data_IF_836536122811
#
_entry.id   IF_836536122811
#
_cell.length_a   1.000
_cell.length_b   1.000
_cell.length_c   1.000
_cell.angle_alpha   90.00
_cell.angle_beta   90.00
_cell.angle_gamma   90.00
#
_symmetry.space_group_name_H-M   'P 1'
#
loop_
_entity.id
_entity.type
_entity.pdbx_description
1 polymer ?
#
# COMPACT_ATOMS: atom_id res chain seq x y z
N UNK A 1 4.49 -7.26 -2.93
CA UNK A 1 4.20 -6.46 -1.58
C UNK A 1 4.73 -6.93 -0.74
N UNK A 2 5.64 -7.84 -0.02
CA UNK A 2 6.61 -7.98 0.99
C UNK A 2 7.90 -8.30 0.66
N UNK A 3 8.55 -7.47 0.13
CA UNK A 3 9.86 -7.42 -0.16
C UNK A 3 10.68 -6.74 1.11
N UNK A 4 10.03 -6.40 1.70
CA UNK A 4 10.78 -5.41 2.94
C UNK A 4 11.29 -6.49 4.16
N UNK A 5 10.96 -7.20 4.08
CA UNK A 5 11.38 -8.07 5.73
C UNK A 5 12.74 -8.64 5.68
N UNK A 6 13.22 -8.49 4.41
CA UNK A 6 15.20 -8.35 4.52
C UNK A 6 15.50 -7.28 5.25
N UNK A 7 15.24 -6.41 5.69
CA UNK A 7 15.51 -5.34 6.46
C UNK A 7 16.06 -5.71 8.07
N UNK A 8 15.07 -6.73 8.54
CA UNK A 8 15.25 -7.42 10.30
C UNK A 8 16.04 -8.41 10.17
N UNK A 9 16.72 -9.07 8.66
CA UNK A 9 17.63 -9.66 8.53
C UNK A 9 19.50 -9.30 9.11
N UNK A 10 19.76 -7.75 8.59
CA UNK A 10 20.75 -7.25 8.30
C UNK A 10 20.69 -6.35 9.39
N UNK A 11 19.78 -6.29 10.48
CA UNK A 11 20.34 -5.43 12.37
C UNK A 11 20.30 -6.46 12.74
N UNK A 12 20.35 -7.95 12.96
CA UNK A 12 21.12 -8.77 13.51
C UNK A 12 22.51 -8.84 13.88
N UNK A 13 22.91 -8.91 12.08
CA UNK A 13 24.52 -9.13 12.33
C UNK A 13 24.91 -7.94 12.35
N UNK A 14 24.28 -6.29 12.73
CA UNK A 14 25.01 -5.33 13.43
C UNK A 14 25.02 -4.92 14.76
N UNK A 15 24.42 -6.26 15.48
CA UNK A 15 24.59 -6.12 17.18
C UNK A 15 25.89 -5.80 17.94
N UNK A 16 27.26 -5.92 17.00
CA UNK A 16 28.56 -5.56 17.43
C UNK A 16 28.71 -4.41 17.54
N UNK A 17 28.37 -3.33 19.04
CA UNK A 17 29.38 -2.33 18.75
C UNK A 17 28.43 -1.00 18.91
N UNK A 18 27.55 -0.64 19.93
CA UNK A 18 27.82 0.45 20.86
C UNK A 18 26.85 0.60 21.64
N UNK A 19 27.33 0.96 23.14
CA UNK A 19 26.74 0.73 24.68
C UNK A 19 26.77 2.28 24.74
N UNK A 20 25.14 2.97 24.91
CA UNK A 20 24.93 3.31 26.32
C UNK A 20 23.67 3.30 26.77
N UNK A 21 23.68 3.00 28.21
CA UNK A 21 21.97 3.56 28.45
C UNK A 21 21.82 4.58 28.17
N UNK A 22 20.25 4.98 27.38
CA UNK A 22 20.00 6.03 27.60
C UNK A 22 18.72 5.88 28.35
N UNK A 23 18.85 6.80 29.47
CA UNK A 23 17.52 7.10 30.63
C UNK A 23 16.13 6.70 29.76
N UNK A 24 15.24 6.55 30.50
CA UNK A 24 13.77 6.05 29.97
C UNK A 24 13.15 7.37 29.58
N UNK A 25 12.76 7.56 28.15
CA UNK A 25 12.96 8.44 26.94
C UNK A 25 11.87 8.09 26.18
N UNK A 26 11.03 9.30 26.10
CA UNK A 26 9.95 8.60 24.42
C UNK A 26 10.43 9.19 23.83
N UNK A 27 10.76 7.91 22.44
CA UNK A 27 10.81 8.10 21.62
C UNK A 27 9.53 8.71 20.50
N UNK A 28 10.22 9.94 19.55
CA UNK A 28 8.93 10.03 18.51
C UNK A 28 9.49 10.18 17.10
N UNK A 29 8.92 9.04 16.17
CA UNK A 29 9.26 9.16 15.11
C UNK A 29 8.66 10.25 14.43
N UNK A 30 9.39 10.52 12.70
CA UNK A 30 8.94 11.54 12.21
C UNK A 30 7.98 11.35 11.40
N UNK A 31 7.59 9.93 11.51
CA UNK A 31 5.51 9.60 10.96
C UNK A 31 5.04 9.76 11.87
N UNK A 32 5.27 10.45 13.11
CA UNK A 32 4.41 10.85 14.14
C UNK A 32 3.82 9.68 15.03
N UNK A 33 4.21 8.63 15.10
CA UNK A 33 4.37 7.55 16.30
C UNK A 33 5.23 7.66 17.25
N UNK A 34 5.20 7.59 19.16
CA UNK A 34 6.02 7.53 19.41
C UNK A 34 5.44 6.36 20.63
N UNK A 35 6.50 6.22 21.40
CA UNK A 35 6.64 5.39 22.39
C UNK A 35 7.81 5.26 23.31
N UNK A 36 7.49 4.81 24.72
CA UNK A 36 8.66 5.16 26.00
C UNK A 36 9.43 3.75 25.42
N UNK A 37 10.78 4.13 25.51
CA UNK A 37 11.81 3.29 24.97
C UNK A 37 12.17 2.96 26.82
N UNK A 38 11.95 1.34 26.63
CA UNK A 38 12.68 0.38 27.87
C UNK A 38 14.02 0.75 28.51
N UNK A 39 14.12 0.70 29.67
CA UNK A 39 15.61 0.69 30.08
C UNK A 39 16.71 -0.26 29.46
N UNK A 40 17.08 0.71 29.28
CA UNK A 40 18.70 -0.89 28.69
C UNK A 40 18.37 -0.91 27.12
N UNK A 41 17.67 -0.25 26.48
CA UNK A 41 18.12 -0.14 24.91
C UNK A 41 18.75 1.09 24.70
N UNK A 42 19.30 0.75 23.24
CA UNK A 42 20.07 1.35 22.54
C UNK A 42 19.51 1.68 21.17
N UNK A 43 19.14 2.41 20.51
CA UNK A 43 18.71 3.09 19.03
C UNK A 43 20.10 2.06 18.43
N UNK A 44 19.84 1.18 17.53
CA UNK A 44 20.59 0.69 16.42
C UNK A 44 20.63 1.61 14.80
N UNK A 45 19.24 1.51 14.89
CA UNK A 45 19.12 1.93 13.12
C UNK A 45 17.79 2.95 13.20
N UNK A 46 17.66 3.87 12.48
CA UNK A 46 16.49 4.43 12.26
C UNK A 46 16.62 5.20 10.82
N UNK A 47 15.36 4.67 10.09
CA UNK A 47 14.68 4.74 8.75
C UNK A 47 13.67 5.28 8.35
N UNK A 48 13.34 5.89 7.23
CA UNK A 48 12.37 6.64 7.07
C UNK A 48 11.21 6.04 7.48
N UNK A 49 11.21 4.45 7.20
CA UNK A 49 9.98 4.16 7.65
C UNK A 49 9.77 2.90 8.95
N UNK A 50 10.92 3.25 9.90
CA UNK A 50 11.23 2.31 10.95
C UNK A 50 12.32 2.97 11.88
N UNK A 51 12.37 2.18 12.84
CA UNK A 51 13.04 2.20 13.91
C UNK A 51 13.38 1.02 14.40
N UNK A 52 14.92 0.78 15.20
CA UNK A 52 15.60 -0.12 15.91
C UNK A 52 16.09 0.06 16.94
N UNK A 53 15.65 -0.26 17.92
CA UNK A 53 16.41 -0.88 19.05
C UNK A 53 16.97 -1.97 19.59
N UNK A 54 18.25 -2.07 20.25
CA UNK A 54 18.45 -3.19 20.94
C UNK A 54 19.06 -3.69 22.62
N UNK A 55 18.62 -4.06 22.98
CA UNK A 55 19.03 -4.42 24.92
C UNK A 55 20.42 -5.62 24.70
N UNK A 56 21.29 -5.62 24.69
CA UNK A 56 22.63 -6.37 24.55
C UNK A 56 22.48 -7.55 23.70
N UNK A 57 22.61 -8.59 23.25
CA UNK A 57 22.12 -9.84 22.20
C UNK A 57 21.19 -10.68 22.44
N UNK A 58 20.35 -10.49 23.52
CA UNK A 58 19.16 -11.43 23.49
C UNK A 58 17.98 -10.25 23.30
N UNK A 59 17.87 -8.52 23.11
CA UNK A 59 16.48 -8.51 22.74
C UNK A 59 16.80 -7.63 22.01
N UNK A 60 15.77 -7.47 20.59
CA UNK A 60 15.78 -6.68 19.76
C UNK A 60 14.24 -6.26 20.08
N UNK A 61 13.93 -4.49 19.48
CA UNK A 61 12.85 -3.89 19.56
C UNK A 61 12.78 -3.87 18.22
N UNK A 62 11.64 -3.50 17.42
CA UNK A 62 11.66 -3.29 15.69
C UNK A 62 10.69 -2.67 15.52
N UNK A 63 10.22 -1.13 15.18
CA UNK A 63 9.17 -0.47 14.67
C UNK A 63 9.03 -0.14 13.14
N UNK A 64 7.97 -0.90 12.46
CA UNK A 64 8.01 -0.49 11.46
C UNK A 64 6.24 0.49 10.69
N UNK A 65 6.24 1.57 10.55
CA UNK A 65 5.16 1.96 9.84
C UNK A 65 5.11 1.46 8.28
N UNK A 66 4.00 0.96 8.09
CA UNK A 66 3.67 0.48 7.00
C UNK A 66 2.40 0.94 6.50
N UNK A 67 2.30 1.69 4.89
CA UNK A 67 1.04 2.09 4.18
C UNK A 67 0.50 0.93 4.09
N UNK A 68 -0.85 0.25 4.29
CA UNK A 68 -1.48 -0.93 3.91
C UNK A 68 -2.34 -0.60 2.51
N UNK A 69 -2.35 0.81 1.91
CA UNK A 69 -3.32 1.32 1.12
C UNK A 69 -4.93 0.82 1.30
N UNK A 70 -4.82 0.28 2.55
CA UNK A 70 -6.80 0.23 2.21
C UNK A 70 -6.63 -0.02 4.32
N UNK A 71 -8.11 0.67 4.88
CA UNK A 71 -7.99 0.72 6.28
C UNK A 71 -8.45 -1.42 6.52
N UNK A 72 -7.72 -1.75 7.25
CA UNK A 72 -8.25 -2.93 7.91
C UNK A 72 -8.80 -3.13 9.11
N UNK A 73 -9.94 -3.52 9.79
CA UNK A 73 -10.54 -3.47 11.04
C UNK A 73 -10.01 -4.71 11.32
N UNK A 74 -9.95 -5.45 12.39
CA UNK A 74 -9.39 -5.98 13.21
C UNK A 74 -9.43 -7.79 12.61
N UNK A 75 -11.38 -7.32 12.37
CA UNK A 75 -11.84 -9.37 12.00
C UNK A 75 -11.07 -8.99 10.43
N UNK A 76 -11.03 -7.99 9.61
CA UNK A 76 -10.57 -8.75 8.40
C UNK A 76 -8.94 -8.84 8.47
N UNK A 77 -8.05 -7.93 9.03
CA UNK A 77 -6.85 -8.37 9.30
C UNK A 77 -6.47 -9.76 9.77
N UNK A 78 -7.16 -10.43 10.82
CA UNK A 78 -7.09 -11.68 11.48
C UNK A 78 -7.71 -12.53 10.57
N UNK A 79 -8.45 -12.53 8.91
CA UNK A 79 -8.98 -13.72 8.23
C UNK A 79 -8.10 -13.14 6.98
N UNK A 80 -7.67 -12.63 6.68
CA UNK A 80 -6.97 -12.22 5.51
C UNK A 80 -5.40 -11.90 5.78
N UNK A 81 -4.97 -10.63 6.36
CA UNK A 81 -3.41 -10.52 6.13
C UNK A 81 -3.09 -11.40 7.49
N UNK A 82 -3.39 -11.73 8.18
CA UNK A 82 -2.69 -12.20 9.36
C UNK A 82 -1.95 -13.82 8.43
N UNK A 83 -2.60 -14.47 8.67
CA UNK A 83 -2.41 -15.60 7.71
C UNK A 83 -1.41 -15.65 6.51
N UNK A 84 -1.57 -14.70 5.67
CA UNK A 84 -0.50 -14.41 4.66
C UNK A 84 1.01 -14.14 5.15
N UNK A 85 0.58 -13.12 6.06
CA UNK A 85 1.93 -12.80 6.65
C UNK A 85 2.55 -14.13 7.97
N UNK A 86 1.90 -14.95 8.74
CA UNK A 86 2.68 -16.04 8.53
C UNK A 86 2.92 -17.26 7.61
N UNK A 87 2.44 -17.23 6.65
CA UNK A 87 2.80 -18.09 5.47
C UNK A 87 3.91 -17.17 4.97
N UNK A 88 4.48 -16.25 4.98
CA UNK A 88 5.47 -15.34 4.69
C UNK A 88 7.11 -15.51 4.96
N UNK A 89 6.63 -15.48 6.59
CA UNK A 89 7.39 -15.96 7.83
C UNK A 89 8.14 -17.21 7.56
N UNK A 90 7.23 -18.53 7.45
CA UNK A 90 7.60 -19.85 7.03
C UNK A 90 8.22 -20.02 6.21
N UNK A 91 7.87 -19.30 4.87
CA UNK A 91 9.06 -19.30 3.59
C UNK A 91 10.07 -18.67 3.53
N UNK A 92 10.03 -17.62 4.43
CA UNK A 92 11.75 -16.64 4.26
C UNK A 92 12.14 -17.62 5.52
N UNK A 93 12.10 -17.91 6.51
CA UNK A 93 12.44 -18.18 7.50
C UNK A 93 12.64 -19.83 8.04
N UNK A 94 13.31 -20.83 7.23
CA UNK A 94 12.91 -22.14 7.23
C UNK A 94 13.02 -22.58 8.55
N UNK A 95 12.21 -23.30 9.14
CA UNK A 95 12.06 -23.96 10.47
C UNK A 95 11.46 -23.20 11.53
N UNK A 96 10.81 -21.87 11.15
CA UNK A 96 10.10 -20.30 11.74
C UNK A 96 8.62 -21.68 12.36
N UNK A 97 8.18 -22.06 13.56
CA UNK A 97 7.04 -22.02 13.96
C UNK A 97 6.12 -21.44 14.30
N UNK A 98 4.96 -21.35 13.70
CA UNK A 98 4.06 -20.18 13.96
C UNK A 98 3.27 -20.16 15.47
N UNK A 99 3.26 -20.45 17.01
CA UNK A 99 2.97 -20.05 18.17
C UNK A 99 1.51 -19.11 17.89
N UNK A 100 1.73 -18.47 17.37
CA UNK A 100 0.65 -17.46 17.73
C UNK A 100 -0.06 -16.78 16.00
N UNK A 101 -0.87 -17.39 15.28
CA UNK A 101 -1.53 -16.85 14.01
C UNK A 101 -1.89 -15.83 13.98
N UNK A 102 -2.25 -15.07 15.26
CA UNK A 102 -3.62 -13.38 14.98
C UNK A 102 -4.20 -14.05 16.24
N UNK A 103 -4.29 -13.01 17.08
CA UNK A 103 -5.42 -12.74 17.95
C UNK A 103 -5.25 -11.38 18.49
N UNK A 104 -6.19 -10.62 18.60
CA UNK A 104 -6.93 -9.27 19.28
C UNK A 104 -6.37 -9.19 20.74
N UNK A 105 -5.44 -8.62 21.29
CA UNK A 105 -5.07 -7.84 22.72
C UNK A 105 -5.26 -6.46 22.47
N UNK A 106 -5.73 -6.35 23.63
CA UNK A 106 -6.11 -4.67 24.39
C UNK A 106 -5.13 -4.45 25.61
N UNK A 107 -4.27 -3.45 25.35
CA UNK A 107 -3.54 -2.95 26.64
C UNK A 107 -3.94 -1.24 26.41
N UNK A 108 -4.38 -0.79 27.76
CA UNK A 108 -4.74 -0.15 28.38
C UNK A 108 -6.23 0.60 26.97
N UNK A 109 -6.36 1.53 26.43
CA UNK A 109 -7.48 1.81 25.50
C UNK A 109 -7.12 1.45 24.05
N UNK A 110 -6.16 0.76 23.40
CA UNK A 110 -5.35 0.46 22.38
C UNK A 110 -5.87 -0.94 22.21
N UNK A 111 -6.53 -1.44 20.70
CA UNK A 111 -6.37 -2.84 20.29
C UNK A 111 -5.08 -3.01 19.67
N UNK A 112 -4.16 -3.94 19.39
CA UNK A 112 -3.41 -4.30 18.94
C UNK A 112 -3.83 -5.73 18.08
N UNK A 113 -3.67 -6.66 17.18
CA UNK A 113 -3.34 -7.94 16.81
C UNK A 113 -1.93 -8.55 16.76
N UNK A 114 -2.08 -9.70 18.16
CA UNK A 114 -0.62 -10.19 18.54
C UNK A 114 -0.22 -11.68 17.58
N UNK A 115 0.82 -11.52 17.03
CA UNK A 115 1.41 -13.24 16.28
C UNK A 115 2.33 -13.36 16.96
N UNK A 116 2.93 -14.37 17.15
CA UNK A 116 4.26 -15.45 17.42
C UNK A 116 4.66 -16.18 16.59
N UNK A 117 5.93 -15.92 16.93
CA UNK A 117 6.80 -16.82 16.08
C UNK A 117 7.89 -17.60 16.70
N UNK A 118 8.28 -18.85 16.39
CA UNK A 118 9.74 -19.08 17.20
C UNK A 118 10.38 -19.66 16.11
N UNK A 119 11.86 -19.07 15.95
CA UNK A 119 12.36 -19.16 14.94
C UNK A 119 14.10 -19.08 15.54
N UNK A 120 14.87 -19.91 14.41
CA UNK A 120 16.58 -19.67 14.35
C UNK A 120 16.82 -18.48 13.57
N UNK A 121 17.71 -17.84 14.55
CA UNK A 121 18.64 -16.52 13.74
C UNK A 121 19.75 -16.69 13.43
N UNK A 122 20.64 -16.90 13.08
CA UNK A 122 22.31 -17.58 13.05
C UNK A 122 22.70 -18.28 14.12
N UNK A 123 21.94 -19.15 14.21
CA UNK A 123 22.22 -20.57 15.39
C UNK A 123 21.66 -20.08 16.87
N UNK A 124 20.79 -18.83 17.19
CA UNK A 124 20.41 -18.41 18.21
C UNK A 124 18.63 -18.73 18.08
N UNK A 125 18.02 -19.63 18.49
CA UNK A 125 16.61 -20.06 19.05
C UNK A 125 16.38 -18.54 19.61
N UNK A 126 15.01 -17.76 18.74
CA UNK A 126 14.52 -16.90 19.33
C UNK A 126 13.10 -17.09 19.10
N UNK A 127 12.43 -15.91 20.12
CA UNK A 127 10.84 -15.80 20.32
C UNK A 127 10.42 -14.64 19.47
N UNK A 128 9.69 -14.35 18.60
CA UNK A 128 9.25 -12.89 18.22
C UNK A 128 8.00 -12.80 18.24
N UNK A 129 7.88 -11.77 19.12
CA UNK A 129 6.21 -11.00 19.26
C UNK A 129 6.01 -9.98 18.31
N UNK A 130 5.26 -10.09 17.50
CA UNK A 130 4.37 -9.00 16.60
C UNK A 130 3.77 -8.55 16.88
N UNK A 131 3.04 -7.38 16.95
CA UNK A 131 2.24 -6.30 17.33
C UNK A 131 1.39 -5.16 16.34
N UNK A 132 0.57 -5.68 15.56
CA UNK A 132 -0.25 -4.42 14.76
C UNK A 132 -1.01 -3.81 15.10
N UNK A 133 -0.62 -2.41 15.19
CA UNK A 133 -1.80 -1.44 15.42
C UNK A 133 -2.30 -1.08 14.33
N UNK A 134 -3.79 -1.00 14.18
CA UNK A 134 -4.40 -0.77 12.66
C UNK A 134 -4.63 0.99 12.77
N UNK A 135 -4.30 1.73 11.96
CA UNK A 135 -4.75 3.37 12.21
C UNK A 135 -5.12 3.73 10.73
N UNK A 136 -6.00 3.63 10.57
CA UNK A 136 -6.88 3.89 8.76
C UNK A 136 -6.56 2.81 8.24
N UNK A 137 -5.70 3.51 7.23
CA UNK A 137 -5.42 2.51 5.51
C UNK A 137 -3.43 2.36 6.96
N UNK A 138 -3.33 2.70 7.48
CA UNK A 138 -1.90 2.12 7.76
C UNK A 138 -1.85 1.65 9.14
N UNK A 139 -0.76 0.69 8.90
CA UNK A 139 -0.30 -0.22 10.09
C UNK A 139 1.35 0.04 10.92
N UNK A 140 1.22 0.33 11.86
CA UNK A 140 2.27 0.26 12.37
C UNK A 140 2.36 -1.70 13.17
N UNK A 141 3.75 -2.25 12.42
CA UNK A 141 4.08 -2.97 13.51
C UNK A 141 5.52 -2.82 14.03
N UNK A 142 4.70 -3.21 15.46
CA UNK A 142 6.16 -3.68 16.46
C UNK A 142 6.30 -4.89 16.89
N UNK A 143 7.77 -4.91 16.70
CA UNK A 143 8.22 -6.67 16.92
C UNK A 143 9.18 -6.64 18.19
N UNK A 144 8.88 -7.53 19.11
CA UNK A 144 10.07 -7.26 19.95
C UNK A 144 10.32 -9.14 20.07
N UNK A 145 11.76 -9.03 19.74
CA UNK A 145 12.29 -10.42 19.88
C UNK A 145 13.38 -10.96 20.60
N UNK A 146 13.01 -12.14 21.38
CA UNK A 146 13.53 -12.19 22.36
C UNK A 146 14.82 -13.67 22.32
N UNK A 147 15.90 -13.76 23.07
CA UNK A 147 16.20 -15.01 22.80
C UNK A 147 15.33 -15.90 23.71
N UNK A 148 15.37 -17.30 22.98
CA UNK A 148 14.65 -18.34 23.57
C UNK A 148 15.23 -18.49 25.57
N UNK A 149 16.30 -18.01 25.40
CA UNK A 149 17.10 -18.20 27.09
C UNK A 149 16.19 -17.89 27.90
N UNK A 150 16.39 -15.93 27.36
CA UNK A 150 15.79 -15.34 28.32
C UNK A 150 13.86 -15.43 28.08
N UNK A 151 13.35 -15.67 27.15
CA UNK A 151 11.80 -15.82 27.74
C UNK A 151 11.73 -17.17 28.71
N UNK A 152 12.86 -18.15 28.81
CA UNK A 152 12.55 -19.15 30.00
C UNK A 152 13.24 -19.06 31.60
N UNK A 153 14.07 -17.79 31.30
CA UNK A 153 14.95 -17.33 32.94
C UNK A 153 14.02 -16.25 32.85
N UNK A 154 13.30 -15.58 32.14
CA UNK A 154 12.90 -13.92 32.62
C UNK A 154 11.30 -13.25 31.82
N UNK A 155 10.48 -14.47 31.53
CA UNK A 155 9.36 -13.94 30.68
C UNK A 155 8.59 -13.05 31.27
N UNK A 156 8.74 -13.09 32.53
CA UNK A 156 7.75 -11.80 33.08
C UNK A 156 8.71 -10.23 33.53
N UNK A 157 9.69 -10.49 33.24
CA UNK A 157 10.18 -9.22 32.60
C UNK A 157 10.12 -9.04 31.30
N UNK A 158 10.30 -9.51 29.53
CA UNK A 158 10.33 -9.56 29.11
C UNK A 158 8.58 -8.77 29.02
N UNK A 159 7.55 -9.63 29.17
CA UNK A 159 6.60 -9.20 29.25
C UNK A 159 5.83 -7.83 29.73
N UNK A 160 6.93 -7.57 30.56
CA UNK A 160 6.47 -5.83 31.50
C UNK A 160 7.29 -5.10 30.26
N UNK A 161 8.37 -5.45 29.83
CA UNK A 161 8.88 -4.40 28.10
C UNK A 161 7.97 -4.44 27.40
N UNK A 162 6.96 -5.68 26.83
CA UNK A 162 6.17 -5.04 25.75
C UNK A 162 5.40 -4.56 26.38
N UNK A 163 4.46 -4.83 27.61
CA UNK A 163 3.28 -4.32 28.08
C UNK A 163 3.84 -2.81 28.21
N UNK A 164 4.95 -1.92 28.66
CA UNK A 164 5.15 -0.76 28.34
C UNK A 164 5.56 0.08 27.68
N UNK A 165 5.94 -0.74 26.49
CA UNK A 165 5.96 -0.34 25.10
C UNK A 165 4.69 -0.05 24.39
N UNK A 166 3.77 -1.36 24.42
CA UNK A 166 2.55 -1.09 24.17
C UNK A 166 1.27 0.02 24.60
N UNK A 167 1.74 0.09 25.77
CA UNK A 167 1.01 1.09 27.11
C UNK A 167 0.92 2.43 26.80
N UNK A 168 2.53 2.94 26.18
CA UNK A 168 2.99 4.45 26.12
C UNK A 168 3.09 4.45 24.39
N UNK A 169 2.94 3.49 24.03
CA UNK A 169 2.45 3.46 21.85
C UNK A 169 1.67 5.00 22.10
N UNK A 170 2.02 5.77 21.72
CA UNK A 170 0.78 6.85 20.77
C UNK A 170 0.96 7.30 19.27
N UNK A 171 0.41 7.19 18.58
CA UNK A 171 0.08 8.28 17.62
C UNK A 171 -0.46 9.37 17.57
N UNK A 172 0.63 10.35 17.65
CA UNK A 172 0.11 11.69 17.06
C UNK A 172 -0.76 11.29 15.48
N UNK A 173 -1.98 11.63 16.25
CA UNK A 173 -3.07 11.65 14.98
C UNK A 173 -2.78 13.25 14.85
N UNK A 174 -2.61 13.63 13.60
CA UNK A 174 -2.60 14.85 12.73
C UNK A 174 -3.97 15.53 13.29
N UNK A 175 -3.87 16.07 14.63
CA UNK A 175 -4.66 16.98 15.18
C UNK A 175 -5.81 17.01 14.74
N UNK A 176 -7.03 17.00 14.99
CA UNK A 176 -8.58 17.04 14.35
C UNK A 176 -8.63 17.52 13.46
N UNK A 177 -8.56 16.36 12.36
CA UNK A 177 -9.17 16.34 11.06
C UNK A 177 -10.72 16.93 10.74
N UNK A 178 -11.43 17.71 11.68
CA UNK A 178 -12.55 17.58 12.03
C UNK A 178 -12.94 17.82 10.95
N UNK A 179 -13.66 17.21 9.51
CA UNK A 179 -14.01 17.53 8.31
C UNK A 179 -12.26 17.48 7.47
N UNK A 180 -12.05 16.48 7.02
CA UNK A 180 -11.23 16.77 5.74
C UNK A 180 -11.83 17.91 5.03
N UNK A 181 -12.41 18.90 4.97
CA UNK A 181 -12.84 20.03 3.91
C UNK A 181 -12.66 18.82 2.67
N UNK A 182 -13.42 18.79 2.46
CA UNK A 182 -13.66 17.80 1.23
C UNK A 182 -12.53 18.80 0.08
N UNK A 183 -11.63 17.99 -0.29
CA UNK A 183 -10.57 19.17 -0.95
C UNK A 183 -11.44 20.12 -2.05
N UNK A 184 -11.36 21.13 -1.50
CA UNK A 184 -12.17 22.48 -1.98
C UNK A 184 -11.62 22.47 -3.31
N UNK A 185 -10.66 22.15 -4.07
CA UNK A 185 -10.17 21.71 -5.57
C UNK A 185 -11.79 21.19 -6.11
N UNK A 186 -12.54 20.48 -5.77
CA UNK A 186 -13.91 20.22 -6.80
C UNK A 186 -14.41 21.41 -6.80
N UNK A 187 -14.97 22.67 -5.92
CA UNK A 187 -15.56 23.71 -5.86
C UNK A 187 -15.50 24.55 -7.12
N UNK A 188 -14.17 24.78 -8.02
CA UNK A 188 -13.97 25.86 -8.73
C UNK A 188 -13.50 24.89 -9.85
N UNK A 189 -13.85 23.56 -10.30
CA UNK A 189 -13.60 22.78 -11.34
C UNK A 189 -13.84 22.86 -12.92
N UNK A 190 -13.59 23.43 -13.70
CA UNK A 190 -14.13 23.87 -15.02
C UNK A 190 -13.62 23.09 -15.63
N UNK A 191 -14.45 22.08 -16.74
CA UNK A 191 -14.34 21.13 -17.48
C UNK A 191 -14.01 22.37 -18.46
N UNK A 192 -12.69 21.83 -19.08
CA UNK A 192 -12.44 22.17 -20.46
C UNK A 192 -12.40 21.45 -21.53
N UNK A 193 -13.41 21.32 -23.02
CA UNK A 193 -13.71 20.07 -23.62
C UNK A 193 -12.37 19.99 -24.53
N UNK A 194 -11.39 20.96 -24.22
CA UNK A 194 -10.41 20.98 -25.15
C UNK A 194 -9.28 20.33 -25.22
N UNK A 195 -9.20 20.00 -24.01
CA UNK A 195 -8.09 19.58 -22.61
C UNK A 195 -6.84 18.94 -24.13
N UNK A 196 -5.74 20.14 -23.38
CA UNK A 196 -4.25 19.73 -23.58
C UNK A 196 -4.03 18.37 -23.95
N UNK A 197 -3.52 16.80 -24.77
CA UNK A 197 -3.16 15.84 -24.43
C UNK A 197 -1.34 15.80 -24.30
N UNK A 198 -0.74 14.61 -23.14
CA UNK A 198 0.11 14.31 -23.54
C UNK A 198 0.20 12.50 -23.91
N UNK A 199 1.00 12.07 -24.61
CA UNK A 199 1.45 10.73 -24.97
C UNK A 199 2.61 9.84 -23.72
N UNK A 200 2.21 8.54 -23.42
CA UNK A 200 3.15 7.57 -23.21
C UNK A 200 3.44 6.56 -24.02
N UNK A 201 4.50 6.46 -24.27
CA UNK A 201 4.60 5.02 -24.69
C UNK A 201 5.35 3.96 -23.39
N UNK A 202 4.83 2.76 -22.99
CA UNK A 202 6.02 2.21 -22.55
C UNK A 202 7.10 2.19 -22.55
N UNK A 203 8.34 1.30 -21.75
CA UNK A 203 9.72 1.26 -22.20
C UNK A 203 10.21 0.90 -23.07
N UNK A 204 8.99 -0.62 -23.28
CA UNK A 204 9.43 -1.69 -24.01
C UNK A 204 8.71 -1.70 -25.53
N UNK A 205 8.29 -0.41 -25.70
CA UNK A 205 7.23 0.09 -26.92
C UNK A 205 5.98 -0.62 -26.92
N UNK A 206 5.55 -1.95 -25.92
CA UNK A 206 4.34 -2.87 -25.72
C UNK A 206 3.42 -2.18 -26.28
N UNK A 207 2.75 -0.99 -25.40
CA UNK A 207 2.03 0.24 -25.68
C UNK A 207 2.22 1.26 -25.37
N UNK A 208 1.25 2.09 -25.75
CA UNK A 208 1.35 3.64 -25.99
C UNK A 208 -0.12 4.24 -25.60
N UNK A 209 -0.89 5.00 -25.01
CA UNK A 209 -1.69 6.02 -24.59
C UNK A 209 -0.85 7.31 -24.73
N UNK A 210 -2.63 7.88 -24.83
CA UNK A 210 -2.56 9.23 -24.32
C UNK A 210 -3.36 9.83 -22.75
N UNK A 211 -2.93 10.55 -22.25
CA UNK A 211 -3.56 11.09 -21.08
C UNK A 211 -3.38 12.77 -21.00
N UNK A 212 -4.67 13.03 -20.45
CA UNK A 212 -4.54 14.75 -19.66
C UNK A 212 -3.31 15.70 -19.58
N UNK A 213 -2.83 16.77 -20.05
CA UNK A 213 -1.49 17.31 -19.63
C UNK A 213 -1.65 17.94 -18.00
N UNK A 214 -3.05 18.27 -17.64
CA UNK A 214 -2.81 18.48 -16.43
C UNK A 214 -2.90 17.40 -15.23
N UNK A 215 -2.72 16.39 -15.52
CA UNK A 215 -2.43 14.81 -14.92
C UNK A 215 -0.99 13.82 -14.55
N UNK A 216 -0.61 14.13 -13.87
CA UNK A 216 1.05 13.66 -13.27
C UNK A 216 1.33 12.00 -13.65
N UNK A 217 1.49 11.91 -14.90
CA UNK A 217 2.56 10.31 -14.60
C UNK A 217 3.77 10.12 -14.44
N UNK A 218 2.83 8.51 -13.53
CA UNK A 218 4.36 8.24 -13.15
C UNK A 218 4.55 6.91 -13.65
N UNK A 219 5.69 6.39 -13.89
CA UNK A 219 6.37 5.66 -14.45
C UNK A 219 8.13 4.79 -14.24
N UNK A 220 8.06 3.65 -13.94
CA UNK A 220 9.68 3.27 -13.75
C UNK A 220 10.26 4.34 -14.37
N UNK A 221 10.67 4.69 -15.93
CA UNK A 221 11.76 5.48 -16.50
C UNK A 221 11.66 7.13 -15.61
N UNK A 222 10.37 7.70 -14.70
CA UNK A 222 10.10 9.35 -14.58
C UNK A 222 10.14 8.94 -12.83
N UNK A 223 9.87 7.83 -12.38
CA UNK A 223 9.88 8.10 -10.65
C UNK A 223 10.62 8.80 -10.02
N UNK A 224 12.15 8.44 -10.66
CA UNK A 224 13.43 8.82 -9.59
C UNK A 224 13.52 10.69 -10.08
N UNK A 225 13.18 10.95 -11.06
CA UNK A 225 12.69 12.23 -11.64
C UNK A 225 12.29 12.93 -10.71
N UNK A 226 10.73 12.69 -10.60
CA UNK A 226 9.59 13.22 -10.05
C UNK A 226 10.07 13.05 -8.06
N UNK A 227 10.82 12.10 -7.88
CA UNK A 227 10.94 12.11 -6.32
C UNK A 227 12.00 12.80 -6.10
N UNK A 228 13.20 13.12 -6.75
CA UNK A 228 14.37 14.15 -6.89
C UNK A 228 13.64 15.81 -7.10
N UNK A 229 12.60 15.63 -7.94
CA UNK A 229 11.56 17.51 -8.10
C UNK A 229 11.37 17.79 -6.86
N UNK A 230 10.39 16.45 -5.78
CA UNK A 230 9.75 16.83 -4.72
C UNK A 230 10.67 16.90 -3.16
N UNK A 231 12.25 16.77 -3.75
CA UNK A 231 13.40 17.32 -2.56
C UNK A 231 13.80 19.16 -3.15
N UNK A 232 12.95 19.39 -4.21
CA UNK A 232 13.42 20.93 -4.75
C UNK A 232 12.18 21.43 -4.84
N UNK A 233 12.57 22.84 -3.51
CA UNK A 233 11.26 23.84 -3.46
C UNK A 233 10.71 24.65 -4.78
N UNK A 234 11.36 24.09 -5.77
CA UNK A 234 10.85 25.03 -7.13
C UNK A 234 10.16 23.81 -8.00
N UNK A 235 9.65 22.78 -7.36
CA UNK A 235 9.14 21.72 -7.95
C UNK A 235 7.82 21.61 -7.14
N UNK A 236 7.50 23.02 -6.42
CA UNK A 236 6.21 22.08 -6.09
C UNK A 236 5.09 21.93 -6.75
N UNK A 237 4.66 20.57 -6.78
CA UNK A 237 3.74 19.85 -7.25
C UNK A 237 2.27 20.57 -6.66
N UNK A 238 1.80 22.02 -7.54
CA UNK A 238 0.95 22.96 -6.41
C UNK A 238 -0.60 21.86 -6.34
N UNK A 239 -1.17 21.85 -5.34
CA UNK A 239 -2.11 21.25 -4.95
C UNK A 239 -1.84 19.32 -4.55
N UNK A 240 -0.78 18.87 -4.94
CA UNK A 240 -0.96 17.15 -4.59
C UNK A 240 0.12 17.29 -3.59
N UNK A 241 -0.47 16.10 -2.11
CA UNK A 241 0.20 15.69 -1.10
C UNK A 241 1.53 14.64 -1.89
N UNK A 242 2.28 15.10 -1.34
CA UNK A 242 3.46 14.36 -1.35
C UNK A 242 3.64 12.91 -1.21
N UNK A 243 2.61 12.37 0.06
CA UNK A 243 2.80 11.25 0.71
C UNK A 243 2.06 10.50 -0.48
N UNK A 244 0.74 10.82 -0.81
CA UNK A 244 0.11 10.29 -2.03
C UNK A 244 0.82 9.68 -3.01
N UNK A 245 2.09 10.31 -3.68
CA UNK A 245 2.82 10.32 -4.76
C UNK A 245 4.00 9.29 -4.36
N UNK A 246 4.65 9.00 -3.08
CA UNK A 246 5.48 8.54 -2.63
C UNK A 246 4.75 6.56 -2.92
N UNK A 247 3.39 6.61 -1.83
CA UNK A 247 2.84 5.60 -2.18
C UNK A 247 2.59 5.16 -3.36
N UNK A 248 2.37 5.83 -4.24
CA UNK A 248 1.98 5.43 -5.71
C UNK A 248 3.15 4.58 -6.41
N UNK A 249 4.55 5.47 -6.23
CA UNK A 249 5.74 5.31 -6.89
C UNK A 249 6.16 3.43 -6.41
N UNK A 250 5.83 3.34 -5.07
CA UNK A 250 5.92 2.22 -4.71
C UNK A 250 5.84 0.64 -5.50
N UNK A 251 3.81 1.26 -5.75
CA UNK A 251 3.27 0.23 -6.85
C UNK A 251 3.42 0.47 -8.38
N UNK A 252 4.04 1.29 -8.50
CA UNK A 252 4.93 1.39 -10.05
C UNK A 252 6.08 0.51 -10.32
N UNK A 253 6.96 0.82 -9.19
CA UNK A 253 8.34 0.01 -9.19
C UNK A 253 7.88 -1.76 -8.99
N UNK A 254 6.69 -1.86 -8.27
CA UNK A 254 6.68 -3.23 -7.85
C UNK A 254 6.09 -4.66 -9.01
N UNK A 255 4.93 -3.83 -9.82
CA UNK A 255 4.30 -4.17 -10.80
C UNK A 255 4.14 -3.89 -11.88
N UNK A 256 5.63 -3.02 -12.47
CA UNK A 256 5.80 -2.78 -14.04
C UNK A 256 4.52 -1.86 -14.68
N UNK A 257 3.67 -0.97 -13.49
CA UNK A 257 2.65 -0.79 -13.88
C UNK A 257 2.79 1.59 -14.39
N UNK A 258 1.95 1.64 -15.08
CA UNK A 258 2.16 3.17 -14.79
C UNK A 258 0.91 3.86 -14.52
N UNK A 259 0.80 4.69 -14.23
CA UNK A 259 0.28 5.64 -12.96
C UNK A 259 -0.53 6.89 -13.66
N UNK A 260 -1.66 7.54 -13.89
CA UNK A 260 -1.86 9.00 -14.08
C UNK A 260 -2.46 9.54 -12.75
N UNK A 261 -1.86 10.56 -12.33
CA UNK A 261 -2.59 10.83 -11.23
C UNK A 261 -3.38 12.41 -11.25
N UNK A 262 -4.45 12.75 -10.77
CA UNK A 262 -5.18 13.71 -11.07
C UNK A 262 -4.71 15.11 -9.58
N UNK A 263 -4.67 15.89 -9.69
CA UNK A 263 -3.69 17.07 -8.93
C UNK A 263 -4.17 16.63 -7.04
N UNK A 264 -5.63 16.57 -6.87
CA UNK A 264 -6.35 16.21 -6.06
C UNK A 264 -5.97 14.77 -5.58
N UNK A 265 -5.60 14.05 -6.16
CA UNK A 265 -5.62 12.29 -5.35
C UNK A 265 -7.16 12.04 -5.81
N UNK A 266 -8.14 12.31 -6.12
CA UNK A 266 -9.51 12.42 -6.34
C UNK A 266 -10.00 10.84 -7.49
N UNK A 267 -8.99 11.42 -8.63
CA UNK A 267 -9.26 10.36 -9.35
C UNK A 267 -7.57 9.83 -9.81
N UNK A 268 -7.71 8.81 -10.31
CA UNK A 268 -6.40 8.13 -11.00
C UNK A 268 -6.66 7.22 -12.16
N UNK A 269 -6.06 6.83 -12.86
CA UNK A 269 -5.69 5.70 -13.63
C UNK A 269 -4.45 5.09 -13.77
N UNK A 270 -4.58 3.64 -13.60
CA UNK A 270 -3.39 2.71 -13.67
C UNK A 270 -3.77 1.66 -14.85
N UNK A 271 -2.36 1.65 -15.30
CA UNK A 271 -2.50 0.45 -16.49
C UNK A 271 -1.51 -0.45 -16.31
N UNK A 272 -1.74 -1.37 -16.46
CA UNK A 272 -0.92 -3.35 -16.22
C UNK A 272 -1.11 -3.85 -17.30
N UNK A 273 0.31 -4.03 -18.13
CA UNK A 273 0.25 -5.27 -19.58
C UNK A 273 0.56 -6.49 -18.58
N UNK A 274 -0.35 -7.35 -18.99
CA UNK A 274 -0.53 -8.85 -18.88
C UNK A 274 -0.60 -9.78 -20.13
N UNK A 275 0.52 -10.77 -20.00
CA UNK A 275 0.64 -11.48 -21.28
C UNK A 275 -0.34 -13.21 -20.07
N UNK A 276 -1.23 -13.58 -20.81
CA UNK A 276 -2.02 -14.67 -20.21
C UNK A 276 -1.87 -16.03 -21.51
N UNK A 277 -1.02 -15.84 -21.55
CA UNK A 277 -0.27 -17.10 -22.48
C UNK A 277 -1.18 -18.43 -23.70
N UNK A 278 -2.25 -17.12 -23.44
CA UNK A 278 -3.92 -17.90 -24.43
C UNK A 278 -3.76 -16.60 -25.87
N UNK A 279 -4.46 -16.84 -26.36
CA UNK A 279 -4.99 -16.10 -27.51
C UNK A 279 -6.63 -15.60 -26.69
N UNK A 280 -6.98 -14.18 -26.54
CA UNK A 280 -7.69 -13.34 -26.01
C UNK A 280 -8.46 -13.06 -26.87
N UNK A 281 -9.38 -12.62 -26.67
CA UNK A 281 -10.79 -12.16 -27.57
C UNK A 281 -11.69 -11.54 -26.28
N UNK A 282 -12.28 -10.65 -27.24
CA UNK A 282 -13.58 -9.67 -26.05
C UNK A 282 -14.33 -10.59 -25.36
N UNK A 283 -14.90 -11.82 -26.39
CA UNK A 283 -15.53 -12.77 -25.67
C UNK A 283 -15.37 -13.97 -24.17
N UNK A 284 -14.09 -14.11 -24.77
CA UNK A 284 -13.02 -15.07 -23.63
C UNK A 284 -13.25 -13.93 -22.73
N UNK A 285 -12.38 -12.74 -22.66
CA UNK A 285 -12.13 -11.94 -21.12
C UNK A 285 -14.07 -12.22 -20.42
N UNK A 286 -14.75 -11.49 -21.41
CA UNK A 286 -16.08 -11.74 -20.94
C UNK A 286 -16.31 -12.80 -20.40
N UNK A 287 -16.68 -13.70 -20.84
CA UNK A 287 -17.11 -15.15 -20.54
C UNK A 287 -16.70 -15.74 -19.58
N UNK A 288 -15.23 -15.89 -19.54
CA UNK A 288 -14.42 -16.31 -18.73
C UNK A 288 -13.47 -15.71 -17.30
N UNK A 289 -12.87 -14.62 -18.26
CA UNK A 289 -11.75 -13.96 -17.03
C UNK A 289 -12.90 -13.02 -15.96
N UNK A 290 -13.65 -12.26 -16.87
CA UNK A 290 -14.51 -11.56 -15.81
C UNK A 290 -15.45 -12.34 -14.66
N UNK A 291 -16.01 -13.33 -14.73
CA UNK A 291 -16.37 -13.78 -13.64
C UNK A 291 -15.19 -14.33 -12.50
N UNK A 292 -14.04 -14.62 -12.52
CA UNK A 292 -13.02 -14.56 -12.03
C UNK A 292 -12.19 -13.44 -11.71
N UNK A 293 -12.12 -12.50 -12.05
CA UNK A 293 -12.32 -10.91 -11.74
C UNK A 293 -13.34 -10.92 -10.41
N UNK A 294 -14.37 -11.10 -10.82
CA UNK A 294 -15.22 -10.58 -9.42
C UNK A 294 -15.24 -11.18 -8.57
N UNK A 295 -14.86 -12.82 -8.71
CA UNK A 295 -14.42 -13.48 -7.24
C UNK A 295 -13.01 -12.98 -6.47
N UNK A 296 -11.77 -12.34 -7.48
CA UNK A 296 -11.17 -11.73 -6.67
C UNK A 296 -11.10 -10.64 -6.24
N UNK A 297 -12.32 -9.85 -7.09
CA UNK A 297 -12.35 -8.11 -6.28
C UNK A 297 -13.68 -9.01 -5.31
N UNK A 298 -14.54 -9.69 -4.91
CA UNK A 298 -14.80 -9.75 -4.15
C UNK A 298 -14.34 -10.07 -2.42
N UNK A 299 -12.83 -10.65 -2.57
CA UNK A 299 -12.67 -11.10 -1.94
C UNK A 299 -11.48 -10.35 -1.32
N UNK A 300 -11.15 -9.64 -2.16
CA UNK A 300 -10.37 -8.09 -2.23
C UNK A 300 -11.17 -6.93 -1.35
N UNK A 301 -12.31 -6.60 -1.54
CA UNK A 301 -12.94 -5.71 -1.06
C UNK A 301 -14.50 -6.05 -0.71
N UNK A 302 -14.75 -6.75 0.36
CA UNK A 302 -15.77 -6.99 1.14
C UNK A 302 -16.94 -6.31 1.15
N UNK A 303 -18.05 -6.88 1.13
CA UNK A 303 -19.42 -5.99 0.17
C UNK A 303 -19.17 -4.71 -0.66
N UNK A 304 -18.27 -5.30 -1.63
CA UNK A 304 -18.55 -4.84 -2.88
C UNK A 304 -19.80 -4.42 -3.27
N UNK A 305 -20.41 -3.56 -4.43
CA UNK A 305 -21.32 -3.62 -5.06
C UNK A 305 -20.98 -3.63 -6.67
N UNK A 306 -21.14 -4.71 -7.15
CA UNK A 306 -21.05 -4.77 -8.90
C UNK A 306 -22.02 -3.41 -9.33
N UNK A 307 -21.49 -2.71 -10.31
CA UNK A 307 -21.99 -1.60 -11.10
C UNK A 307 -22.19 -2.40 -12.44
N UNK A 308 -21.18 -3.08 -12.97
CA UNK A 308 -21.15 -3.74 -14.23
C UNK A 308 -20.46 -4.79 -14.17
N UNK A 309 -21.01 -6.15 -14.43
CA UNK A 309 -20.09 -7.54 -14.23
C UNK A 309 -19.09 -7.75 -15.27
N UNK A 310 -19.68 -6.62 -16.30
CA UNK A 310 -19.10 -7.21 -17.53
C UNK A 310 -19.84 -6.65 -18.77
N UNK A 311 -19.28 -5.80 -19.47
CA UNK A 311 -19.76 -5.80 -20.63
C UNK A 311 -18.61 -5.04 -22.02
N UNK A 312 -19.46 -4.96 -23.31
CA UNK A 312 -18.51 -4.52 -24.00
C UNK A 312 -18.85 -2.86 -24.76
N UNK A 313 -17.77 -2.08 -24.48
CA UNK A 313 -17.68 -0.68 -24.72
C UNK A 313 -17.10 -0.50 -26.35
N UNK A 314 -17.52 0.29 -26.92
CA UNK A 314 -17.61 0.37 -28.27
C UNK A 314 -17.19 1.55 -28.17
N UNK A 315 -15.73 2.24 -28.78
CA UNK A 315 -15.35 3.94 -28.51
C UNK A 315 -16.10 4.21 -30.04
N UNK A 316 -15.70 6.05 -30.13
CA UNK A 316 -16.47 5.83 -31.84
C UNK A 316 -15.66 6.22 -32.53
N UNK A 317 -14.20 5.52 -32.25
CA UNK A 317 -13.06 5.47 -33.47
C UNK A 317 -13.70 3.46 -33.78
N UNK A 318 -14.36 2.96 -32.81
CA UNK A 318 -14.71 1.93 -33.48
C UNK A 318 -14.31 0.60 -32.82
N UNK A 319 -13.19 0.88 -31.55
CA UNK A 319 -12.47 0.08 -30.89
C UNK A 319 -13.32 -0.28 -29.74
N UNK A 320 -13.12 -1.99 -29.82
CA UNK A 320 -13.78 -2.53 -28.48
C UNK A 320 -13.01 -3.10 -27.04
N UNK A 321 -13.58 -3.02 -26.27
CA UNK A 321 -12.61 -2.97 -24.87
C UNK A 321 -13.71 -3.94 -23.99
N UNK A 322 -13.24 -4.73 -23.32
CA UNK A 322 -14.54 -5.17 -21.96
C UNK A 322 -14.53 -4.44 -21.00
N UNK A 323 -14.88 -4.25 -20.06
CA UNK A 323 -15.39 -3.51 -18.84
C UNK A 323 -16.65 -3.73 -18.06
N UNK A 324 -15.65 -3.75 -16.73
CA UNK A 324 -16.44 -3.85 -15.61
C UNK A 324 -16.50 -2.69 -14.38
N UNK A 325 -17.36 -2.15 -13.78
CA UNK A 325 -17.21 -1.17 -12.68
C UNK A 325 -18.08 -1.73 -11.50
N UNK A 326 -17.25 -1.52 -10.50
CA UNK A 326 -17.63 -1.87 -8.83
C UNK A 326 -17.55 -0.65 -8.02
N UNK A 327 -18.48 -0.48 -7.07
CA UNK A 327 -18.60 0.43 -6.23
C UNK A 327 -18.01 -0.46 -4.81
N UNK A 328 -16.92 0.57 -4.39
CA UNK A 328 -16.55 0.04 -2.96
C UNK A 328 -16.43 0.54 -1.81
N UNK A 329 -16.38 0.26 -0.41
CA UNK A 329 -16.29 1.42 0.24
C UNK A 329 -15.13 1.33 1.10
N UNK A 330 -14.22 1.52 0.75
CA UNK A 330 -12.36 1.64 1.64
C UNK A 330 -12.40 3.23 2.59
N UNK A 331 -12.16 2.73 3.48
CA UNK A 331 -11.98 3.92 4.64
C UNK A 331 -12.79 5.01 4.99
N UNK A 332 -14.18 4.77 4.98
CA UNK A 332 -15.37 5.34 4.76
C UNK A 332 -15.34 6.39 3.45
N UNK A 333 -14.60 6.25 2.90
CA UNK A 333 -14.90 6.74 1.58
C UNK A 333 -15.72 5.27 0.71
N UNK A 334 -16.63 6.43 -0.41
CA UNK A 334 -17.02 5.77 -1.22
C UNK A 334 -16.45 5.82 -2.20
N UNK A 335 -16.12 4.43 -3.27
CA UNK A 335 -15.19 4.95 -4.18
C UNK A 335 -15.72 4.07 -5.25
N UNK A 336 -15.87 4.81 -7.02
CA UNK A 336 -16.24 3.83 -8.12
C UNK A 336 -14.72 3.69 -8.65
N UNK A 337 -14.86 2.12 -9.06
CA UNK A 337 -13.72 1.86 -9.78
C UNK A 337 -14.32 1.10 -11.54
N UNK A 338 -13.74 1.92 -12.10
CA UNK A 338 -14.02 1.49 -13.71
C UNK A 338 -12.95 0.77 -14.17
N UNK A 339 -12.80 -0.54 -14.87
CA UNK A 339 -11.77 -1.18 -15.39
C UNK A 339 -12.22 -1.37 -17.25
N UNK A 340 -11.11 -1.33 -17.43
CA UNK A 340 -10.82 -1.58 -19.05
C UNK A 340 -10.22 -2.84 -19.63
N UNK A 341 -10.71 -3.30 -19.92
CA UNK A 341 -9.21 -4.76 -20.62
C UNK A 341 -9.35 -4.39 -22.26
N UNK A 342 -8.24 -3.80 -23.00
CA UNK A 342 -8.04 -4.19 -24.06
C UNK A 342 -7.21 -5.43 -24.26
N UNK A 343 -7.48 -6.06 -25.56
CA UNK A 343 -6.75 -7.40 -26.20
C UNK A 343 -6.03 -7.20 -26.92
N UNK A 344 -4.71 -8.07 -27.05
CA UNK A 344 -4.35 -7.93 -28.64
C UNK A 344 -3.13 -9.29 -28.16
N UNK A 345 -3.92 -10.42 -29.03
CA UNK A 345 -3.32 -11.88 -29.54
C UNK A 345 -3.34 -11.87 -28.11
N UNK A 346 -2.06 -12.27 -27.37
CA UNK A 346 -1.83 -12.97 -25.63
C UNK A 346 -1.81 -12.38 -25.00
N UNK A 347 -2.02 -11.00 -25.45
CA UNK A 347 -1.76 -9.85 -24.53
C UNK A 347 -2.48 -9.26 -24.27
N UNK A 348 -2.56 -8.39 -22.69
CA UNK A 348 -4.59 -7.48 -22.41
C UNK A 348 -3.25 -6.28 -21.33
N UNK A 349 -3.66 -5.52 -22.01
CA UNK A 349 -3.64 -4.34 -20.76
C UNK A 349 -5.23 -4.33 -20.27
N UNK A 350 -4.90 -4.20 -18.71
CA UNK A 350 -5.72 -3.49 -17.89
C UNK A 350 -5.44 -2.47 -17.61
N UNK A 351 -6.50 -1.35 -17.73
CA UNK A 351 -6.67 -0.20 -17.10
C UNK A 351 -7.70 -0.03 -16.09
N UNK A 352 -7.16 0.37 -15.08
CA UNK A 352 -8.33 0.71 -14.03
C UNK A 352 -8.00 2.16 -13.36
N UNK A 353 -9.32 2.53 -13.67
CA UNK A 353 -9.81 3.93 -13.60
C UNK A 353 -10.50 4.28 -11.59
N UNK A 354 -10.10 4.67 -10.77
CA UNK A 354 -10.31 5.10 -9.57
C UNK A 354 -10.84 6.28 -9.16
N UNK A 355 -12.09 6.53 -8.96
CA UNK A 355 -12.74 7.77 -8.69
C UNK A 355 -13.09 7.89 -7.10
N UNK A 356 -12.74 8.63 -6.00
CA UNK A 356 -13.81 8.81 -5.14
C UNK A 356 -14.71 9.88 -5.10
N UNK A 357 -15.66 9.18 -4.95
CA UNK A 357 -17.14 9.48 -4.82
C UNK A 357 -17.46 10.91 -4.09
N UNK A 358 -16.95 11.61 -2.97
CA UNK A 358 -17.08 12.39 -2.22
C UNK A 358 -16.59 13.66 -3.11
N UNK A 359 -16.19 13.61 -4.59
CA UNK A 359 -16.02 14.87 -5.25
C UNK A 359 -17.27 14.83 -6.76
N UNK A 360 -17.69 13.84 -6.89
CA UNK A 360 -18.35 13.93 -7.93
C UNK A 360 -19.23 15.07 -8.58
N UNK A 361 -18.86 16.14 -8.99
CA UNK A 361 -20.06 17.09 -9.45
C UNK A 361 -20.12 16.71 -11.04
N UNK A 362 -20.77 16.93 -11.72
CA UNK A 362 -21.01 17.02 -13.26
C UNK A 362 -20.15 16.87 -13.73
N UNK A 363 -19.44 18.48 -13.98
CA UNK A 363 -18.45 18.62 -14.51
C UNK A 363 -17.19 17.49 -14.18
N UNK A 364 -16.62 17.15 -13.08
CA UNK A 364 -15.91 16.49 -12.92
C UNK A 364 -16.38 15.35 -13.36
N UNK A 365 -17.28 14.37 -13.38
CA UNK A 365 -17.86 13.43 -14.03
C UNK A 365 -17.21 13.48 -15.95
N UNK A 366 -17.94 14.78 -15.99
CA UNK A 366 -17.63 14.46 -17.32
C UNK A 366 -16.35 14.68 -18.01
N UNK A 367 -15.31 15.15 -16.97
CA UNK A 367 -13.88 15.09 -17.13
C UNK A 367 -13.41 13.53 -16.85
N UNK A 368 -13.73 13.11 -16.04
CA UNK A 368 -13.22 11.15 -15.58
C UNK A 368 -13.97 10.72 -17.02
N UNK A 369 -15.16 10.39 -17.28
CA UNK A 369 -15.87 10.30 -18.86
C UNK A 369 -14.92 10.71 -20.15
N UNK A 370 -14.34 11.74 -20.20
CA UNK A 370 -13.49 12.21 -21.37
C UNK A 370 -11.99 11.76 -21.50
N UNK A 371 -11.62 11.49 -19.82
CA UNK A 371 -10.37 11.03 -19.41
C UNK A 371 -9.99 9.46 -19.99
N UNK A 372 -11.48 8.70 -19.65
CA UNK A 372 -11.26 7.20 -19.97
C UNK A 372 -11.54 7.22 -21.63
N UNK A 373 -12.19 8.15 -22.42
CA UNK A 373 -12.52 8.03 -24.26
C UNK A 373 -11.50 8.39 -24.56
N UNK A 374 -10.28 9.36 -23.91
CA UNK A 374 -9.15 9.72 -24.34
C UNK A 374 -7.92 8.37 -24.39
N UNK A 375 -8.18 7.69 -22.88
CA UNK A 375 -6.94 6.49 -23.02
C UNK A 375 -7.69 5.55 -24.18
N UNK A 376 -8.93 5.48 -24.20
CA UNK A 376 -9.37 3.92 -25.08
C UNK A 376 -9.21 4.37 -26.38
N UNK A 377 -9.65 5.32 -26.92
CA UNK A 377 -9.15 6.21 -28.12
C UNK A 377 -7.93 6.21 -28.59
N UNK A 378 -6.90 6.22 -28.15
CA UNK A 378 -5.42 6.83 -27.80
C UNK A 378 -4.66 5.26 -27.45
N UNK A 379 -5.28 4.07 -26.66
CA UNK A 379 -4.52 3.04 -26.29
C UNK A 379 -3.87 1.93 -27.96
N UNK A 380 -2.74 2.56 -28.29
CA UNK A 380 -2.45 1.00 -29.14
C UNK A 380 -1.61 0.02 -28.61
N UNK A 381 -1.34 -1.06 -29.37
CA UNK A 381 -0.10 -2.26 -28.75
C UNK A 381 0.83 -1.91 -29.85
N UNK A 382 2.18 -1.84 -29.48
CA UNK A 382 3.41 -2.08 -30.11
C UNK A 382 3.14 -3.22 -30.99
N UNK A 383 3.95 -3.25 -32.27
CA UNK A 383 4.43 -4.32 -33.17
C UNK A 383 5.45 -4.85 -32.44
N UNK A 384 5.19 -6.25 -31.81
CA UNK A 384 6.13 -6.68 -31.58
C UNK A 384 6.44 -7.77 -32.87
#
# INVERSE_FOLDING_TARGET
MFKKIVSLLLVLALALSCGFAQAQETYTHPLGFSFTVPEGYGLMEETDAGVTFSKGTDCVMHMEYSSIGFPFDTDTFLSVAAPELCAQYETQFPGCVVANSGEAVTVGEKAYIKQVLEMEIEGTPVVMELYYYLYGADMIMMGMTFSKELMETDAANCAAEVEQVLATFGVQQAADVSEAAAPEAAADFVFDPGMETLSYTHRDGSYSFSYPADMILLSDANVQEILDGMTDESYAMEGMDTSVIQQNIEQVRGTDMVMVLYGSGAFNMNAVLQDVSVQLNNELVLSVLCPQFIQQYKAIYPGLTMLDEGSIYTTPGGREYVTQALQVNAANTDMTIVVLYAVNGTKMVNATFTVADMVMTEDFTAYVNKTVEIFAETLTFGVQ
#
